data_IF_840756500071
#
_entry.id   IF_840756500071
#
_cell.length_a   1.000
_cell.length_b   1.000
_cell.length_c   1.000
_cell.angle_alpha   90.00
_cell.angle_beta   90.00
_cell.angle_gamma   90.00
#
_symmetry.space_group_name_H-M   'P 1'
#
loop_
_entity.id
_entity.type
_entity.pdbx_description
1 polymer ?
#
# COMPACT_ATOMS: atom_id res chain seq x y z
N UNK A 1 -7.34 -21.87 -17.81
CA UNK A 1 -7.62 -21.70 -19.30
C UNK A 1 -6.84 -21.07 -19.95
N UNK A 2 -6.40 -21.54 -21.12
CA UNK A 2 -5.49 -20.94 -22.20
C UNK A 2 -6.07 -19.87 -22.85
N UNK A 3 -6.01 -18.95 -23.03
CA UNK A 3 -6.20 -17.32 -23.88
C UNK A 3 -7.02 -18.14 -25.03
N UNK A 4 -5.88 -19.22 -25.90
CA UNK A 4 -6.92 -19.92 -27.18
C UNK A 4 -7.90 -19.99 -26.71
N UNK A 5 -8.56 -20.93 -26.19
CA UNK A 5 -9.65 -21.38 -25.30
C UNK A 5 -10.26 -20.17 -25.03
N UNK A 6 -10.03 -19.27 -24.65
CA UNK A 6 -11.16 -18.23 -24.14
C UNK A 6 -11.71 -17.70 -25.59
N UNK A 7 -10.30 -17.47 -26.69
CA UNK A 7 -11.07 -16.97 -28.02
C UNK A 7 -11.51 -17.83 -28.50
N UNK A 8 -11.57 -19.24 -28.80
CA UNK A 8 -11.99 -20.10 -29.36
C UNK A 8 -13.77 -20.34 -28.91
N UNK A 9 -13.64 -19.81 -27.02
CA UNK A 9 -15.57 -19.81 -26.65
C UNK A 9 -15.77 -18.44 -27.03
N UNK A 10 -15.47 -17.33 -27.62
CA UNK A 10 -15.92 -15.72 -27.76
C UNK A 10 -16.15 -15.77 -29.09
N UNK A 11 -15.34 -16.71 -30.40
CA UNK A 11 -15.88 -16.59 -31.41
C UNK A 11 -16.92 -17.40 -31.78
N UNK A 12 -17.04 -18.62 -30.53
CA UNK A 12 -18.47 -19.57 -30.67
C UNK A 12 -19.39 -18.66 -30.08
N UNK A 13 -19.06 -17.99 -29.40
CA UNK A 13 -20.04 -16.61 -28.38
C UNK A 13 -21.09 -16.01 -29.34
N UNK A 14 -19.66 -15.39 -30.64
CA UNK A 14 -20.11 -14.77 -31.16
C UNK A 14 -20.84 -14.95 -32.34
N UNK A 15 -20.83 -16.21 -33.35
CA UNK A 15 -21.87 -17.09 -33.58
C UNK A 15 -23.35 -17.36 -33.35
N UNK A 16 -22.98 -17.29 -31.68
CA UNK A 16 -24.60 -17.60 -31.17
C UNK A 16 -25.57 -16.31 -31.22
N UNK A 17 -24.44 -15.24 -30.99
CA UNK A 17 -25.13 -13.68 -30.86
C UNK A 17 -25.90 -13.56 -32.16
N UNK A 18 -25.20 -13.90 -33.23
CA UNK A 18 -25.59 -13.51 -34.66
C UNK A 18 -26.44 -14.63 -34.77
N UNK A 19 -26.88 -15.51 -34.47
CA UNK A 19 -28.02 -16.34 -34.83
C UNK A 19 -29.20 -15.94 -33.57
N UNK A 20 -28.99 -15.55 -32.00
CA UNK A 20 -30.32 -14.57 -31.88
C UNK A 20 -30.24 -13.57 -32.19
N UNK A 21 -29.97 -12.87 -33.38
CA UNK A 21 -29.96 -11.42 -34.23
C UNK A 21 -29.60 -10.26 -33.15
N UNK A 22 -28.91 -10.53 -31.99
CA UNK A 22 -28.21 -9.62 -31.53
C UNK A 22 -26.89 -9.14 -31.99
N UNK A 23 -26.51 -9.31 -33.45
CA UNK A 23 -25.17 -9.48 -34.04
C UNK A 23 -24.42 -7.80 -33.12
N UNK A 24 -22.61 -8.48 -32.39
CA UNK A 24 -22.02 -7.55 -31.99
C UNK A 24 -21.52 -6.95 -33.31
N UNK A 25 -21.53 -5.53 -33.22
CA UNK A 25 -20.61 -4.83 -34.51
C UNK A 25 -18.95 -5.34 -34.18
N UNK A 26 -18.26 -5.45 -35.64
CA UNK A 26 -17.22 -5.62 -35.76
C UNK A 26 -15.96 -4.89 -35.01
N UNK A 27 -16.26 -3.88 -34.61
CA UNK A 27 -15.71 -2.61 -33.39
C UNK A 27 -15.23 -3.75 -32.47
N UNK A 28 -17.03 -4.26 -31.75
CA UNK A 28 -17.12 -4.68 -30.68
C UNK A 28 -16.33 -6.16 -30.84
N UNK A 29 -16.53 -6.80 -31.46
CA UNK A 29 -16.05 -8.10 -31.77
C UNK A 29 -14.04 -7.85 -31.51
N UNK A 30 -13.70 -7.08 -32.00
CA UNK A 30 -12.30 -6.91 -32.41
C UNK A 30 -11.73 -6.30 -30.52
N UNK A 31 -12.71 -5.10 -30.39
CA UNK A 31 -11.99 -4.46 -28.72
C UNK A 31 -12.25 -5.89 -27.60
N UNK A 32 -13.32 -6.95 -27.62
CA UNK A 32 -12.90 -8.52 -27.17
C UNK A 32 -11.88 -9.15 -27.16
N UNK A 33 -11.99 -9.40 -28.46
CA UNK A 33 -10.67 -10.35 -28.86
C UNK A 33 -9.52 -9.38 -28.41
N UNK A 34 -9.16 -7.73 -28.13
CA UNK A 34 -8.05 -7.21 -27.77
C UNK A 34 -7.69 -7.56 -26.39
N UNK A 35 -8.99 -7.51 -25.30
CA UNK A 35 -8.77 -7.65 -24.26
C UNK A 35 -8.36 -9.03 -23.77
N UNK A 36 -8.81 -10.12 -24.97
CA UNK A 36 -7.93 -11.43 -24.69
C UNK A 36 -6.76 -11.58 -24.33
N UNK A 37 -6.11 -10.78 -25.49
CA UNK A 37 -4.91 -10.90 -26.18
C UNK A 37 -4.32 -9.70 -24.94
N UNK A 38 -4.65 -9.49 -24.07
CA UNK A 38 -4.05 -8.58 -23.10
C UNK A 38 -3.96 -9.30 -21.35
N UNK A 39 -4.77 -10.32 -21.63
CA UNK A 39 -4.90 -11.78 -20.63
C UNK A 39 -3.26 -12.50 -20.48
N UNK A 40 -2.91 -12.38 -19.92
CA UNK A 40 -1.31 -12.80 -20.01
C UNK A 40 -1.63 -14.73 -19.91
N UNK A 41 -0.53 -15.01 -21.31
CA UNK A 41 -0.93 -16.58 -21.27
C UNK A 41 -0.18 -17.51 -20.43
N UNK A 42 0.70 -17.25 -19.31
CA UNK A 42 1.50 -17.97 -18.51
C UNK A 42 1.11 -17.74 -17.36
N UNK A 43 0.12 -18.24 -16.14
CA UNK A 43 -0.20 -17.92 -14.63
C UNK A 43 0.72 -18.69 -13.85
N UNK A 44 2.17 -18.65 -14.27
CA UNK A 44 3.52 -18.57 -13.63
C UNK A 44 4.48 -17.57 -13.61
N UNK A 45 3.78 -16.30 -13.54
CA UNK A 45 3.94 -15.35 -13.30
C UNK A 45 4.22 -15.80 -11.50
N UNK A 46 5.15 -15.50 -10.65
CA UNK A 46 5.46 -15.08 -9.27
C UNK A 46 4.61 -13.74 -9.54
N UNK A 47 3.36 -13.30 -9.00
CA UNK A 47 3.32 -12.27 -9.52
C UNK A 47 3.07 -11.71 -8.02
N UNK A 48 4.43 -10.35 -7.92
CA UNK A 48 4.86 -10.09 -6.98
C UNK A 48 3.66 -8.84 -6.60
N UNK A 49 3.43 -9.22 -5.50
CA UNK A 49 2.61 -8.36 -4.74
C UNK A 49 2.64 -6.93 -5.43
N UNK A 50 1.33 -6.43 -5.71
CA UNK A 50 1.07 -4.77 -6.43
C UNK A 50 1.45 -3.69 -5.20
N UNK A 51 0.87 -4.22 -4.12
CA UNK A 51 1.43 -3.39 -2.58
C UNK A 51 2.95 -3.51 -2.16
N UNK A 52 3.57 -4.30 -2.97
CA UNK A 52 5.06 -4.48 -2.62
C UNK A 52 5.69 -3.05 -3.46
N UNK A 53 5.32 -2.97 -4.37
CA UNK A 53 5.64 -1.88 -5.49
C UNK A 53 5.42 -0.21 -5.11
N UNK A 54 4.51 -0.27 -3.53
CA UNK A 54 4.38 0.72 -3.03
C UNK A 54 5.57 0.88 -2.08
N UNK A 55 6.45 2.38 -1.58
CA UNK A 55 7.26 2.47 -0.99
C UNK A 55 6.77 2.20 0.60
N UNK A 56 7.76 1.94 1.87
CA UNK A 56 7.07 2.23 2.77
C UNK A 56 6.01 2.74 3.38
N UNK A 57 6.47 4.25 3.31
CA UNK A 57 5.41 5.27 2.94
C UNK A 57 3.99 5.44 2.73
N UNK A 58 3.64 5.09 1.67
CA UNK A 58 2.91 5.06 0.73
C UNK A 58 1.93 4.08 0.96
N UNK A 59 2.46 2.40 1.34
CA UNK A 59 2.10 1.68 1.35
C UNK A 59 1.28 1.42 3.10
N UNK A 60 2.09 2.31 3.60
CA UNK A 60 1.01 2.38 5.18
C UNK A 60 -0.18 3.56 5.15
N UNK A 61 0.19 4.07 4.16
CA UNK A 61 -1.33 5.17 3.45
C UNK A 61 -2.11 4.74 3.26
N UNK A 62 -1.95 3.61 2.25
CA UNK A 62 -2.36 3.41 2.02
C UNK A 62 -3.60 2.02 2.70
N UNK A 63 -2.84 1.18 3.23
CA UNK A 63 -3.47 0.26 4.26
C UNK A 63 -4.34 1.00 4.79
N UNK A 64 -4.27 2.29 5.88
CA UNK A 64 -4.94 2.91 6.55
C UNK A 64 -5.59 3.58 6.17
N UNK A 65 -6.13 3.60 4.61
CA UNK A 65 -6.49 4.07 3.93
C UNK A 65 -7.55 3.34 3.18
N UNK A 66 -7.44 2.20 3.26
CA UNK A 66 -8.20 1.29 2.96
C UNK A 66 -9.19 0.22 4.53
N UNK A 67 -8.38 0.26 5.69
CA UNK A 67 -9.16 -0.09 6.95
C UNK A 67 -10.14 1.01 7.49
N UNK A 68 -9.58 2.30 7.17
CA UNK A 68 -10.48 3.29 7.48
C UNK A 68 -11.93 3.26 7.08
N UNK A 69 -11.97 3.16 5.65
CA UNK A 69 -13.40 2.95 4.64
C UNK A 69 -13.67 1.56 4.80
N UNK A 70 -13.13 0.57 5.32
CA UNK A 70 -13.32 -0.81 5.32
C UNK A 70 -14.41 -0.85 6.92
N UNK A 71 -13.79 0.20 7.49
CA UNK A 71 -14.83 0.31 9.09
C UNK A 71 -15.99 0.81 9.14
N UNK A 72 -15.82 1.99 8.09
CA UNK A 72 -16.91 2.77 7.72
C UNK A 72 -18.02 1.94 6.94
N UNK A 73 -17.74 0.23 6.77
CA UNK A 73 -18.72 0.01 6.06
C UNK A 73 -18.85 -0.13 4.40
N UNK A 74 -17.71 0.93 4.13
CA UNK A 74 -17.49 1.24 2.22
C UNK A 74 -16.26 0.48 1.99
N UNK A 75 -16.72 0.46 0.66
CA UNK A 75 -15.63 0.18 -0.59
C UNK A 75 -14.18 0.95 -1.07
N UNK A 76 -13.66 0.95 -0.45
CA UNK A 76 -12.58 1.51 -0.34
C UNK A 76 -12.05 1.85 -1.87
N UNK A 77 -11.76 1.16 -2.74
CA UNK A 77 -11.44 0.90 -4.21
C UNK A 77 -13.02 1.56 -5.00
N UNK A 78 -14.40 1.39 -4.65
CA UNK A 78 -15.12 2.93 -4.89
C UNK A 78 -14.94 4.04 -4.80
N UNK A 79 -14.78 4.49 -3.38
CA UNK A 79 -14.45 6.01 -2.76
C UNK A 79 -13.20 6.45 -3.63
N UNK A 80 -11.81 6.00 -3.63
CA UNK A 80 -10.92 6.27 -4.67
C UNK A 80 -10.80 6.19 -6.11
N UNK A 81 -12.15 5.58 -6.64
CA UNK A 81 -12.47 5.70 -8.25
C UNK A 81 -13.53 7.11 -8.15
N UNK A 82 -14.65 7.28 -7.15
CA UNK A 82 -15.41 8.43 -6.88
C UNK A 82 -14.32 9.62 -6.95
N UNK A 83 -13.55 9.60 -5.79
CA UNK A 83 -12.42 10.95 -5.67
C UNK A 83 -12.09 11.21 -7.12
N UNK A 84 -11.31 10.10 -7.93
CA UNK A 84 -10.60 10.76 -9.49
C UNK A 84 -11.87 11.27 -10.43
N UNK A 85 -12.68 9.95 -10.21
CA UNK A 85 -14.00 10.92 -10.96
C UNK A 85 -14.44 12.06 -11.15
N UNK A 86 -14.68 12.57 -9.79
CA UNK A 86 -14.65 14.10 -9.11
C UNK A 86 -13.93 14.71 -9.23
N UNK A 87 -12.44 14.42 -9.99
CA UNK A 87 -11.01 15.08 -9.93
C UNK A 87 -10.94 15.83 -8.12
N UNK A 88 -11.41 15.13 -7.20
CA UNK A 88 -11.54 15.32 -5.82
C UNK A 88 -10.11 14.96 -5.60
N UNK A 89 -9.24 15.25 -4.22
CA UNK A 89 -8.31 15.09 -3.87
C UNK A 89 -8.44 13.43 -2.69
N UNK A 90 -7.81 12.89 -3.55
CA UNK A 90 -7.92 11.48 -2.31
C UNK A 90 -6.93 11.29 -1.10
N UNK A 91 -6.30 12.42 -0.74
CA UNK A 91 -5.71 13.04 0.77
C UNK A 91 -4.74 12.18 0.07
N UNK A 92 -4.32 11.28 0.87
CA UNK A 92 -2.41 10.52 1.66
C UNK A 92 -2.59 9.96 0.60
N UNK A 93 -3.86 9.51 0.15
CA UNK A 93 -3.37 7.94 -1.01
C UNK A 93 -3.77 8.53 -2.77
N UNK A 94 -3.17 9.85 -2.93
CA UNK A 94 -3.15 10.72 -4.14
C UNK A 94 -2.21 10.31 -4.90
N UNK A 95 -0.82 10.03 -4.21
CA UNK A 95 -0.32 9.24 -5.10
C UNK A 95 -0.12 8.05 -5.93
N UNK A 96 -1.59 7.09 -5.77
CA UNK A 96 -1.89 6.13 -6.42
C UNK A 96 -2.70 6.80 -7.63
N UNK A 97 -3.28 7.90 -7.82
CA UNK A 97 -3.74 8.51 -9.00
C UNK A 97 -2.40 8.79 -9.45
N UNK A 98 -1.25 9.49 -9.22
CA UNK A 98 -0.07 10.62 -9.93
C UNK A 98 0.82 9.65 -10.28
N UNK A 99 1.34 8.32 -9.62
CA UNK A 99 2.31 7.15 -10.07
C UNK A 99 1.92 5.76 -10.35
N UNK A 100 1.02 5.72 -10.26
CA UNK A 100 0.37 3.91 -10.39
C UNK A 100 -0.89 4.40 -11.91
N UNK A 101 -1.82 4.89 -11.02
CA UNK A 101 -2.68 4.86 -12.22
C UNK A 101 -4.32 3.53 -11.87
N UNK A 102 -5.10 3.92 -12.95
CA UNK A 102 -5.68 2.55 -12.78
C UNK A 102 -5.09 1.15 -13.28
N UNK A 103 -4.60 0.96 -13.68
CA UNK A 103 -3.66 -0.66 -14.43
C UNK A 103 -3.06 -0.86 -12.79
N UNK A 104 -2.84 -0.53 -12.20
CA UNK A 104 -2.02 -0.91 -10.88
C UNK A 104 -3.19 -0.80 -9.89
N UNK A 105 -3.92 -0.38 -10.02
CA UNK A 105 -5.67 -0.59 -8.91
C UNK A 105 -6.58 -1.72 -9.27
N UNK A 106 -6.36 -1.77 -10.73
CA UNK A 106 -6.79 -3.43 -11.33
C UNK A 106 -6.41 -4.82 -10.78
N UNK A 107 -4.81 -4.56 -10.11
CA UNK A 107 -4.22 -5.51 -10.49
C UNK A 107 -4.64 -5.89 -8.80
N UNK A 108 -4.17 -5.00 -7.81
CA UNK A 108 -4.82 -4.65 -6.46
C UNK A 108 -6.34 -5.96 -5.83
N UNK A 109 -5.84 -6.63 -5.58
CA UNK A 109 -6.92 -7.72 -5.21
C UNK A 109 -7.44 -8.04 -3.66
N UNK A 110 -7.89 -8.43 -2.98
CA UNK A 110 -8.34 -8.95 -1.43
C UNK A 110 -7.38 -9.55 -0.59
N UNK A 111 -6.62 -10.76 -1.55
CA UNK A 111 -5.68 -11.49 -1.08
C UNK A 111 -4.35 -11.00 -1.22
N UNK A 112 -4.27 -9.70 -1.99
CA UNK A 112 -2.90 -9.28 -1.48
C UNK A 112 -2.23 -8.62 -0.41
N UNK A 113 -3.84 -8.49 0.35
CA UNK A 113 -3.39 -7.21 1.67
C UNK A 113 -3.02 -8.54 2.71
N UNK A 114 -3.43 -9.85 2.40
CA UNK A 114 -3.05 -11.16 3.57
C UNK A 114 -1.68 -11.17 4.10
N UNK A 115 -1.05 -10.70 2.70
CA UNK A 115 0.33 -10.63 3.43
C UNK A 115 0.70 -9.29 4.30
N UNK A 116 -0.14 -8.49 4.18
CA UNK A 116 -0.03 -7.16 5.15
C UNK A 116 -0.63 -7.11 6.56
N UNK A 117 -1.85 -8.32 6.62
CA UNK A 117 -2.76 -8.08 7.85
C UNK A 117 -1.60 -8.45 9.08
N UNK A 118 -0.72 -9.18 8.99
CA UNK A 118 0.18 -8.77 9.42
C UNK A 118 1.11 -7.70 9.85
N UNK A 119 1.32 -6.63 8.56
CA UNK A 119 1.96 -5.76 8.83
C UNK A 119 1.59 -4.47 9.91
N UNK A 120 0.72 -4.60 10.13
CA UNK A 120 0.32 -3.46 11.02
C UNK A 120 0.73 -3.74 12.40
N UNK A 121 0.55 -5.25 12.55
CA UNK A 121 1.21 -5.71 13.98
C UNK A 121 2.94 -6.16 13.76
N UNK A 122 3.35 -5.93 12.68
CA UNK A 122 5.06 -6.28 12.16
C UNK A 122 5.46 -4.92 12.13
N UNK A 123 4.68 -4.09 12.09
CA UNK A 123 5.89 -2.80 11.98
C UNK A 123 5.16 -2.20 13.77
N UNK A 124 4.65 -2.90 14.81
CA UNK A 124 4.77 -2.39 16.14
C UNK A 124 6.10 -2.92 16.32
N UNK A 125 7.20 -1.76 16.94
CA UNK A 125 8.06 -2.07 17.30
C UNK A 125 8.03 -3.53 18.79
N UNK A 126 9.26 -4.32 19.22
CA UNK A 126 9.39 -5.07 19.93
C UNK A 126 10.20 -4.57 20.71
N UNK A 127 10.58 -4.89 21.86
CA UNK A 127 11.58 -4.90 22.57
C UNK A 127 13.18 -5.64 22.25
N UNK A 128 14.07 -4.67 21.82
CA UNK A 128 15.20 -6.00 21.24
C UNK A 128 15.34 -5.11 19.74
N UNK A 129 14.12 -4.32 19.33
CA UNK A 129 14.29 -4.25 17.82
C UNK A 129 15.18 -3.39 17.60
N UNK A 130 16.05 -3.19 16.18
CA UNK A 130 17.02 -2.30 16.22
C UNK A 130 16.11 -1.13 14.81
N UNK A 131 16.15 -0.21 14.97
CA UNK A 131 15.70 1.30 14.54
C UNK A 131 16.45 2.48 13.87
N UNK A 132 16.35 2.87 12.98
CA UNK A 132 16.75 3.96 13.00
C UNK A 132 15.73 5.73 13.49
N UNK A 133 16.37 6.42 14.11
CA UNK A 133 15.39 7.33 14.80
C UNK A 133 16.08 8.49 14.03
N UNK A 134 15.05 10.03 13.38
CA UNK A 134 15.55 11.12 12.89
C UNK A 134 15.86 12.01 14.19
N UNK A 135 17.26 12.69 14.01
CA UNK A 135 16.88 13.75 14.86
C UNK A 135 15.76 14.96 15.01
N UNK A 136 14.96 15.15 14.25
CA UNK A 136 13.89 15.89 14.04
C UNK A 136 12.83 15.66 15.25
N UNK A 137 13.07 14.24 15.73
CA UNK A 137 12.66 14.37 17.32
C UNK A 137 12.96 15.63 18.20
N UNK A 138 14.28 15.67 18.36
CA UNK A 138 14.81 16.94 18.98
C UNK A 138 15.74 17.98 18.56
N UNK A 139 15.72 18.12 17.01
CA UNK A 139 15.75 19.08 16.54
C UNK A 139 15.01 19.64 15.55
N UNK A 140 15.17 20.99 15.42
CA UNK A 140 14.45 21.83 14.41
C UNK A 140 14.89 21.45 12.98
N UNK A 141 14.96 20.17 12.30
CA UNK A 141 15.15 20.52 10.98
C UNK A 141 14.30 20.96 9.77
N UNK A 142 14.72 21.82 9.41
CA UNK A 142 14.05 22.06 7.46
C UNK A 142 14.85 21.81 6.54
N UNK A 143 13.99 21.11 5.58
CA UNK A 143 14.69 20.53 4.13
C UNK A 143 14.86 21.23 3.36
N UNK A 144 15.56 22.77 3.65
CA UNK A 144 16.38 24.14 2.86
C UNK A 144 16.83 24.42 4.38
N UNK A 145 17.21 24.23 4.96
CA UNK A 145 17.96 24.68 6.68
C UNK A 145 19.35 24.29 6.55
N UNK A 146 20.25 24.24 7.32
CA UNK A 146 21.67 24.42 8.11
C UNK A 146 21.39 23.06 8.79
N UNK A 147 20.49 22.66 9.46
CA UNK A 147 20.26 21.53 10.19
C UNK A 147 19.59 20.52 9.22
N UNK A 148 20.05 19.60 8.80
CA UNK A 148 20.17 17.91 7.87
C UNK A 148 19.07 16.72 8.60
N UNK A 149 18.38 16.51 7.95
CA UNK A 149 17.79 15.45 8.43
C UNK A 149 18.58 13.99 9.01
N UNK A 150 19.30 13.81 10.04
CA UNK A 150 19.83 12.35 10.11
C UNK A 150 19.15 11.35 11.01
N UNK A 151 19.71 10.33 10.75
CA UNK A 151 18.84 8.94 10.98
C UNK A 151 20.37 8.41 12.14
N UNK A 152 19.52 8.04 12.79
CA UNK A 152 20.72 7.18 14.30
C UNK A 152 20.14 6.03 14.73
N UNK A 153 20.94 5.05 14.32
CA UNK A 153 20.40 3.89 15.13
C UNK A 153 20.12 3.78 16.30
N UNK A 154 19.24 2.99 16.85
CA UNK A 154 19.17 2.84 18.33
C UNK A 154 18.21 1.44 18.33
N UNK A 155 18.68 1.04 19.82
CA UNK A 155 17.60 -0.15 20.05
C UNK A 155 16.14 0.01 20.58
N UNK A 156 14.85 -0.59 20.69
CA UNK A 156 14.02 -0.21 21.62
C UNK A 156 13.98 -0.94 22.56
N UNK A 157 13.89 -0.29 23.74
CA UNK A 157 14.16 -1.27 25.07
C UNK A 157 13.02 -0.96 25.90
N UNK A 158 11.37 -0.42 25.70
CA UNK A 158 10.26 -0.71 25.87
C UNK A 158 9.41 0.13 25.05
N UNK A 159 8.42 -0.50 24.81
CA UNK A 159 6.91 0.03 24.24
C UNK A 159 6.14 -0.32 25.35
N UNK A 160 5.31 0.71 25.51
CA UNK A 160 4.16 0.83 26.78
C UNK A 160 3.26 0.42 25.86
N UNK A 161 2.25 -1.00 25.60
CA UNK A 161 0.95 -0.81 25.05
C UNK A 161 -0.13 -0.56 26.43
N UNK A 162 -1.12 0.61 26.13
CA UNK A 162 -1.65 1.11 26.93
C UNK A 162 -3.10 0.21 26.91
N UNK A 163 -3.50 -1.10 27.50
CA UNK A 163 -4.59 -1.65 26.92
C UNK A 163 -6.07 -1.02 27.65
N UNK A 164 -6.35 0.24 27.00
CA UNK A 164 -7.66 0.22 27.04
C UNK A 164 -8.09 1.30 25.88
N UNK A 165 -9.43 1.05 25.69
CA UNK A 165 -10.09 0.91 24.74
C UNK A 165 -10.66 2.10 24.02
N UNK A 166 -9.99 3.50 24.73
CA UNK A 166 -9.28 4.95 24.20
C UNK A 166 -8.31 4.80 23.62
N UNK A 167 -7.69 4.37 22.20
CA UNK A 167 -6.04 5.25 21.46
C UNK A 167 -5.35 5.98 22.17
N UNK A 168 -4.61 5.67 23.12
CA UNK A 168 -3.55 6.56 23.88
C UNK A 168 -2.34 7.00 23.02
N UNK A 169 -1.95 7.45 22.70
CA UNK A 169 -0.33 7.60 22.08
C UNK A 169 0.11 6.46 23.08
N UNK A 170 0.77 5.72 21.78
CA UNK A 170 1.70 4.25 22.55
C UNK A 170 3.23 5.09 22.62
N UNK A 171 3.90 4.94 23.54
CA UNK A 171 5.21 6.09 24.31
C UNK A 171 6.03 4.32 24.04
N UNK A 172 7.13 5.01 23.33
CA UNK A 172 8.17 3.87 23.23
C UNK A 172 9.88 4.69 23.64
N UNK A 173 10.63 3.85 24.42
CA UNK A 173 11.79 4.59 24.87
C UNK A 173 13.04 3.22 24.02
N UNK A 174 13.76 4.08 23.81
CA UNK A 174 14.72 4.22 22.89
C UNK A 174 16.03 4.05 23.53
N UNK A 175 17.36 2.98 23.03
CA UNK A 175 18.89 3.58 23.46
C UNK A 175 19.55 3.55 22.43
N UNK A 176 20.48 4.71 22.85
CA UNK A 176 21.65 4.86 21.67
C UNK A 176 22.46 3.98 21.87
N UNK A 177 23.95 3.88 20.91
CA UNK A 177 25.31 3.31 20.86
C UNK A 177 25.75 3.68 22.24
N UNK A 178 25.76 4.84 22.33
CA UNK A 178 25.86 5.92 23.34
C UNK A 178 25.94 5.67 25.36
N UNK A 179 24.83 4.89 24.98
CA UNK A 179 23.99 4.36 26.41
C UNK A 179 23.22 5.13 26.35
N UNK A 180 22.99 6.44 25.50
CA UNK A 180 21.71 7.68 26.00
C UNK A 180 20.41 6.75 26.08
N UNK A 181 19.52 6.75 26.79
CA UNK A 181 17.88 6.73 26.41
C UNK A 181 17.00 7.97 25.73
N UNK A 182 15.95 7.61 25.13
CA UNK A 182 14.97 9.10 24.79
C UNK A 182 13.60 7.77 24.64
N UNK A 183 12.70 9.17 25.52
CA UNK A 183 11.58 8.67 25.06
C UNK A 183 10.95 9.38 23.98
N UNK A 184 9.67 8.28 22.60
CA UNK A 184 9.95 8.67 22.27
C UNK A 184 7.95 8.70 22.38
N UNK A 185 7.18 9.59 22.60
CA UNK A 185 5.83 10.14 23.07
C UNK A 185 5.06 9.84 21.56
N UNK A 186 3.57 8.98 21.69
CA UNK A 186 3.05 8.82 20.29
C UNK A 186 3.55 8.58 19.28
N UNK A 187 4.72 7.21 18.90
CA UNK A 187 5.49 6.83 18.41
C UNK A 187 4.63 6.27 16.62
N UNK A 188 3.44 6.01 17.20
CA UNK A 188 2.32 5.95 15.82
C UNK A 188 1.24 7.30 15.28
N UNK A 189 1.43 8.33 15.98
CA UNK A 189 0.30 8.88 16.19
C UNK A 189 0.97 10.67 15.67
N UNK A 190 1.57 10.48 14.69
CA UNK A 190 2.26 11.65 13.69
C UNK A 190 2.14 11.30 12.56
N UNK A 191 2.18 12.12 11.69
CA UNK A 191 2.11 12.46 10.07
C UNK A 191 2.66 12.19 9.30
N UNK A 192 4.02 11.56 10.03
CA UNK A 192 5.32 10.95 9.28
C UNK A 192 6.16 10.11 10.74
N UNK A 193 6.40 9.45 10.11
CA UNK A 193 7.17 8.18 11.18
C UNK A 193 8.66 8.99 11.23
N UNK A 194 8.79 9.31 12.70
CA UNK A 194 10.43 9.82 13.00
C UNK A 194 11.47 8.58 13.11
N UNK A 195 10.91 7.53 13.30
CA UNK A 195 11.54 6.25 12.69
C UNK A 195 11.73 5.69 11.62
N UNK A 196 12.67 4.09 11.18
CA UNK A 196 12.45 3.82 10.49
C UNK A 196 13.51 2.25 10.78
N UNK A 197 12.94 1.42 9.72
CA UNK A 197 13.72 0.28 10.14
C UNK A 197 15.10 0.75 8.99
N UNK A 198 15.77 -0.26 10.19
CA UNK A 198 17.81 0.23 9.30
C UNK A 198 17.36 -0.37 7.83
N UNK A 199 17.64 0.65 7.48
CA UNK A 199 18.10 0.05 5.37
C UNK A 199 19.54 -1.01 5.53
N UNK A 200 18.96 -2.21 4.83
CA UNK A 200 20.41 -3.59 4.66
C UNK A 200 20.78 -2.65 3.51
N UNK A 201 21.92 -2.09 3.81
CA UNK A 201 22.51 -2.22 3.00
C UNK A 201 23.56 -3.76 2.21
N UNK A 202 22.76 -3.62 1.16
CA UNK A 202 23.31 -4.88 0.29
C UNK A 202 24.52 -4.31 -0.26
N UNK A 203 25.07 -5.11 0.29
CA UNK A 203 26.47 -5.58 -0.55
C UNK A 203 26.56 -6.02 -1.50
#
# INVERSE_FOLDING_TARGET
MNPDEIKTALQTAFKRCDVASCPLSETQKQILLQVVKQIPQDSTYDIANPLDELDSEELLAFLKFVKTEEQQNRTWKVQLLNDWLHNQDSGAVQFIRDRYGLQWLNRVESYHFDKYADFEDALKLRVGDRIEVSNALWEWVQEDGPCKREWILCIVIQVDEISNANKSPQNCIIRFPNGSEFEIQGIYDWNRYNWRWPQTQKY
#
